data_IF_600237646536
#
_entry.id   IF_600237646536
#
_cell.length_a   1.000
_cell.length_b   1.000
_cell.length_c   1.000
_cell.angle_alpha   90.00
_cell.angle_beta   90.00
_cell.angle_gamma   90.00
#
_symmetry.space_group_name_H-M   'P 1'
#
loop_
_entity.id
_entity.type
_entity.pdbx_description
1 polymer ?
#
# COMPACT_ATOMS: atom_id res chain seq x y z
N UNK A 1 -40.68 -7.11 12.60
CA UNK A 1 -39.09 -6.73 11.86
C UNK A 1 -39.75 -6.25 10.45
N UNK A 2 -40.12 -5.08 10.09
CA UNK A 2 -40.02 -5.01 8.53
C UNK A 2 -39.01 -5.13 8.06
N UNK A 3 -38.95 -5.59 7.07
CA UNK A 3 -38.16 -5.76 5.90
C UNK A 3 -38.23 -4.74 5.06
N UNK A 4 -36.82 -4.03 5.44
CA UNK A 4 -36.58 -3.24 4.51
C UNK A 4 -36.40 -3.43 3.39
N UNK A 5 -36.54 -2.98 2.29
CA UNK A 5 -35.84 -3.62 0.57
C UNK A 5 -34.54 -3.39 0.57
N UNK A 6 -33.45 -4.19 0.66
CA UNK A 6 -32.35 -3.67 0.14
C UNK A 6 -32.28 -2.96 -1.38
N UNK A 7 -32.17 -1.30 -0.69
CA UNK A 7 -31.89 -0.33 -1.99
C UNK A 7 -30.75 -0.82 -2.63
N UNK A 8 -31.36 -0.57 -4.19
CA UNK A 8 -30.46 -1.08 -5.36
C UNK A 8 -29.31 -0.08 -6.05
N UNK A 9 -28.56 -0.56 -5.95
CA UNK A 9 -26.82 0.51 -6.00
C UNK A 9 -27.21 1.76 -6.81
N UNK A 10 -28.20 1.42 -8.22
CA UNK A 10 -28.52 2.24 -8.97
C UNK A 10 -29.83 3.24 -8.34
N UNK A 11 -30.83 2.74 -7.40
CA UNK A 11 -31.00 3.96 -6.31
C UNK A 11 -30.33 5.11 -5.43
N UNK A 12 -29.47 3.99 -4.72
CA UNK A 12 -28.35 4.24 -4.14
C UNK A 12 -27.66 5.70 -5.06
N UNK A 13 -27.15 5.18 -5.79
CA UNK A 13 -26.26 6.00 -6.70
C UNK A 13 -27.06 7.40 -7.18
N UNK A 14 -27.92 7.05 -7.77
CA UNK A 14 -29.45 8.16 -8.09
C UNK A 14 -29.53 9.43 -7.28
N UNK A 15 -30.06 8.53 -6.26
CA UNK A 15 -30.34 9.37 -4.73
C UNK A 15 -29.45 10.46 -4.73
N UNK A 16 -27.80 9.47 -4.58
CA UNK A 16 -26.67 10.16 -4.18
C UNK A 16 -26.31 11.15 -4.68
N UNK A 17 -26.38 11.04 -6.00
CA UNK A 17 -25.81 12.03 -7.02
C UNK A 17 -26.62 12.87 -7.19
N UNK A 18 -28.19 12.80 -6.87
CA UNK A 18 -28.90 14.05 -7.34
C UNK A 18 -28.42 15.11 -5.47
N UNK A 19 -28.21 13.99 -4.53
CA UNK A 19 -27.85 14.76 -3.72
C UNK A 19 -26.67 16.01 -3.88
N UNK A 20 -25.62 15.55 -4.30
CA UNK A 20 -24.48 16.12 -4.82
C UNK A 20 -24.39 17.33 -5.88
N UNK A 21 -25.19 16.50 -6.71
CA UNK A 21 -25.62 17.97 -7.99
C UNK A 21 -26.49 18.99 -6.86
N UNK A 22 -27.15 18.64 -5.97
CA UNK A 22 -28.08 19.85 -5.44
C UNK A 22 -27.01 20.46 -4.43
N UNK A 23 -26.18 20.39 -4.11
CA UNK A 23 -25.29 20.75 -2.95
C UNK A 23 -24.08 21.20 -3.62
N UNK A 24 -23.96 20.97 -4.99
CA UNK A 24 -22.69 21.05 -5.61
C UNK A 24 -21.83 22.14 -5.36
N UNK A 25 -22.73 23.55 -5.70
CA UNK A 25 -22.01 24.79 -4.77
C UNK A 25 -21.46 24.99 -3.68
N UNK A 26 -21.84 23.98 -2.56
CA UNK A 26 -21.22 24.79 -1.35
C UNK A 26 -20.30 23.35 -1.16
N UNK A 27 -20.06 22.18 -1.91
CA UNK A 27 -19.34 21.20 -1.74
C UNK A 27 -18.37 22.07 -2.64
N UNK A 28 -17.87 22.58 -3.75
CA UNK A 28 -17.02 23.10 -4.43
C UNK A 28 -16.54 24.34 -3.81
N UNK A 29 -17.52 25.44 -2.97
CA UNK A 29 -16.64 26.48 -1.92
C UNK A 29 -16.38 25.64 -0.92
N UNK A 30 -16.33 24.75 -0.08
CA UNK A 30 -16.16 24.29 0.90
C UNK A 30 -14.25 23.46 0.53
N UNK A 31 -14.19 22.48 -0.43
CA UNK A 31 -13.59 21.44 -1.00
C UNK A 31 -12.11 23.17 -1.74
N UNK A 32 -12.51 24.08 -2.24
CA UNK A 32 -12.14 25.08 -2.69
C UNK A 32 -11.26 25.47 -1.42
N UNK A 33 -12.02 26.25 -0.43
CA UNK A 33 -11.13 26.61 0.85
C UNK A 33 -10.17 25.58 1.33
N UNK A 34 -10.56 24.34 1.61
CA UNK A 34 -9.54 23.13 1.97
C UNK A 34 -8.97 22.59 0.93
N UNK A 35 -8.55 22.92 -0.40
CA UNK A 35 -7.80 22.67 -0.68
C UNK A 35 -6.89 23.73 -0.99
N UNK A 36 -7.06 25.50 -0.72
CA UNK A 36 -5.90 26.13 -1.01
C UNK A 36 -5.50 26.45 0.60
N UNK A 37 -6.37 26.28 1.99
CA UNK A 37 -5.89 26.03 3.02
C UNK A 37 -4.58 24.69 2.94
N UNK A 38 -5.25 23.70 2.50
CA UNK A 38 -3.80 22.74 2.26
C UNK A 38 -2.83 23.18 1.51
N UNK A 39 -2.96 23.83 0.23
CA UNK A 39 -1.98 24.46 -0.50
C UNK A 39 -0.89 25.20 0.26
N UNK A 40 -1.23 26.35 1.24
CA UNK A 40 -0.87 27.39 1.82
C UNK A 40 0.26 26.50 3.05
N UNK A 41 -0.48 25.23 3.69
CA UNK A 41 0.09 24.58 5.03
C UNK A 41 1.57 23.33 3.87
N UNK A 42 1.03 23.33 2.87
CA UNK A 42 1.83 22.43 2.31
C UNK A 42 3.21 23.34 1.80
N UNK A 43 3.39 24.14 1.45
CA UNK A 43 4.18 24.92 0.53
C UNK A 43 5.05 26.13 2.12
N UNK A 44 4.08 26.06 3.04
CA UNK A 44 4.92 26.53 3.84
C UNK A 44 5.80 24.99 4.94
N UNK A 45 5.23 24.23 4.93
CA UNK A 45 6.05 23.66 5.49
C UNK A 45 6.84 22.69 4.45
N UNK A 46 7.01 22.72 3.67
CA UNK A 46 7.98 22.73 2.38
C UNK A 46 9.66 23.98 2.58
N UNK A 47 8.56 24.84 2.76
CA UNK A 47 9.69 26.05 3.20
C UNK A 47 10.17 25.95 4.36
N UNK A 48 9.73 25.71 5.54
CA UNK A 48 10.11 25.75 6.57
C UNK A 48 11.09 24.10 6.89
N UNK A 49 10.79 22.70 6.11
CA UNK A 49 11.47 22.12 6.46
C UNK A 49 12.73 22.34 5.56
N UNK A 50 13.26 23.00 4.32
CA UNK A 50 14.52 23.64 3.49
C UNK A 50 14.98 24.39 4.84
N UNK A 51 14.21 24.82 5.58
CA UNK A 51 15.01 25.71 6.72
C UNK A 51 15.21 27.35 5.95
N UNK A 52 14.24 27.70 4.66
CA UNK A 52 14.06 28.91 3.74
C UNK A 52 12.79 29.22 4.03
N UNK A 53 12.10 30.12 5.04
CA UNK A 53 10.69 30.50 4.99
C UNK A 53 10.50 31.74 4.52
N UNK A 54 11.31 32.05 4.34
CA UNK A 54 10.96 33.61 3.30
C UNK A 54 10.58 33.23 2.06
N UNK A 55 11.12 32.22 1.45
CA UNK A 55 10.61 32.18 -0.11
C UNK A 55 8.92 31.56 -0.20
N UNK A 56 8.54 31.69 0.95
CA UNK A 56 7.16 31.10 1.38
C UNK A 56 6.34 32.38 0.74
N UNK A 57 6.13 33.67 1.33
CA UNK A 57 5.20 34.55 0.73
C UNK A 57 5.64 34.99 -0.71
N UNK A 58 6.70 34.84 -1.06
CA UNK A 58 6.95 35.15 -2.97
C UNK A 58 6.36 34.19 -3.70
N UNK A 59 5.87 33.08 -3.04
CA UNK A 59 5.74 32.10 -4.02
C UNK A 59 4.10 31.74 -4.40
N UNK A 60 3.23 32.46 -3.11
CA UNK A 60 2.09 32.55 -2.60
C UNK A 60 1.20 32.99 -4.20
N UNK A 61 2.26 34.40 -4.46
CA UNK A 61 1.99 35.04 -5.52
C UNK A 61 1.50 34.46 -6.92
N UNK A 62 2.25 33.17 -7.13
CA UNK A 62 2.03 32.49 -8.18
C UNK A 62 1.21 32.15 -8.34
N UNK A 63 -0.25 32.16 -8.68
CA UNK A 63 -1.18 31.09 -8.30
C UNK A 63 -1.89 30.47 -9.42
N UNK A 64 -1.09 30.10 -10.40
CA UNK A 64 -1.12 28.98 -11.60
C UNK A 64 -0.16 27.83 -11.27
N UNK A 65 1.21 28.05 -10.58
CA UNK A 65 2.22 27.28 -10.85
C UNK A 65 1.42 26.73 -8.56
N UNK A 66 0.90 27.44 -7.84
CA UNK A 66 0.20 26.81 -7.17
C UNK A 66 -0.81 26.18 -7.10
N UNK A 67 -1.67 25.87 -8.24
CA UNK A 67 -2.42 25.31 -8.45
C UNK A 67 -2.32 23.81 -9.07
N UNK A 68 -0.82 23.79 -9.28
CA UNK A 68 -0.45 22.59 -9.96
C UNK A 68 0.02 21.59 -8.75
N UNK A 69 0.47 22.39 -8.11
CA UNK A 69 1.51 22.33 -6.48
C UNK A 69 -0.09 21.21 -5.78
N UNK A 70 -1.14 22.01 -5.39
CA UNK A 70 -1.79 21.79 -4.90
C UNK A 70 -2.85 20.12 -5.78
N UNK A 71 -2.90 20.09 -6.39
CA UNK A 71 -3.30 18.43 -7.36
C UNK A 71 -1.97 17.59 -7.01
N UNK A 72 -1.08 17.75 -7.23
CA UNK A 72 0.20 16.94 -7.19
C UNK A 72 0.26 16.10 -5.66
N UNK A 73 0.22 17.55 -4.90
CA UNK A 73 0.26 16.91 -3.24
C UNK A 73 -1.32 16.00 -2.89
N UNK A 74 -2.04 16.33 -3.52
CA UNK A 74 -3.32 15.52 -3.49
C UNK A 74 -3.25 14.57 -3.69
N UNK A 75 -2.72 13.94 -5.34
CA UNK A 75 -2.37 12.69 -5.42
C UNK A 75 -1.48 11.90 -4.31
N UNK A 76 -0.71 12.71 -4.12
CA UNK A 76 0.60 12.12 -3.43
C UNK A 76 0.00 11.24 -1.80
N UNK A 77 -1.16 12.41 -1.15
CA UNK A 77 -1.82 12.08 -0.41
C UNK A 77 -2.05 11.37 -0.17
N UNK A 78 -3.32 11.24 -1.19
CA UNK A 78 -4.14 9.95 -2.06
C UNK A 78 -3.73 8.59 -2.31
N UNK A 79 -2.21 8.68 -2.69
CA UNK A 79 -1.21 7.68 -2.48
C UNK A 79 -0.72 6.78 -1.82
N UNK A 80 -0.26 7.66 -0.24
CA UNK A 80 0.14 7.63 1.14
C UNK A 80 -1.65 7.00 1.67
N UNK A 81 -2.63 7.36 1.39
CA UNK A 81 -3.57 7.13 1.64
C UNK A 81 -3.79 5.51 1.46
N UNK A 82 -3.87 5.16 0.23
CA UNK A 82 -3.98 4.20 -0.06
C UNK A 82 -2.69 3.01 -0.11
N UNK A 83 -1.29 3.58 0.88
CA UNK A 83 -0.71 2.68 0.75
C UNK A 83 -0.97 2.32 2.88
N UNK A 84 -1.41 3.13 2.92
CA UNK A 84 -1.59 3.10 4.66
C UNK A 84 -2.59 1.95 4.81
N UNK A 85 -4.06 2.04 3.48
CA UNK A 85 -5.16 1.39 3.94
C UNK A 85 -4.96 -0.13 3.21
N UNK A 86 -3.75 -0.39 2.68
CA UNK A 86 -3.46 -1.68 1.97
C UNK A 86 -3.36 -2.56 3.00
N UNK A 87 -2.92 -2.51 4.42
CA UNK A 87 -3.07 -3.54 5.65
C UNK A 87 -4.89 -3.66 5.55
N UNK A 88 -5.15 -2.39 5.88
CA UNK A 88 -7.13 -2.33 6.11
C UNK A 88 -7.67 -3.47 5.22
N UNK A 89 -7.19 -3.12 3.52
CA UNK A 89 -8.11 -4.34 2.98
C UNK A 89 -7.54 -5.09 2.73
N UNK A 90 -6.15 -5.83 3.06
CA UNK A 90 -5.99 -7.21 3.20
C UNK A 90 -6.60 -7.85 4.25
N UNK A 91 -6.65 -7.12 5.78
CA UNK A 91 -7.27 -7.57 6.76
C UNK A 91 -8.67 -7.75 6.79
N UNK A 92 -9.77 -7.11 5.84
CA UNK A 92 -10.89 -6.65 5.29
C UNK A 92 -10.94 -8.36 4.33
N UNK A 93 -10.32 -8.16 3.88
CA UNK A 93 -9.97 -9.73 3.38
C UNK A 93 -10.58 -10.97 3.94
N UNK A 94 -9.25 -10.79 4.77
CA UNK A 94 -9.49 -12.07 5.75
C UNK A 94 -11.14 -12.40 6.47
N UNK A 95 -11.37 -11.74 6.99
CA UNK A 95 -12.92 -11.08 7.48
C UNK A 95 -13.65 -11.10 6.27
N UNK A 96 -13.91 -11.43 5.59
CA UNK A 96 -14.49 -11.26 4.30
C UNK A 96 -14.43 -13.08 3.75
N UNK A 97 -13.99 -14.16 4.45
CA UNK A 97 -13.66 -15.34 4.14
C UNK A 97 -15.44 -16.31 5.04
N UNK A 98 -15.61 -14.80 6.07
CA UNK A 98 -16.98 -15.31 6.95
C UNK A 98 -18.21 -14.98 6.22
N UNK A 99 -17.98 -14.22 5.11
CA UNK A 99 -18.97 -13.68 4.74
C UNK A 99 -20.52 -14.13 4.93
N UNK A 100 -20.50 -15.68 4.87
CA UNK A 100 -21.95 -16.40 5.57
C UNK A 100 -22.16 -15.56 6.52
N UNK A 101 -21.47 -15.25 7.64
CA UNK A 101 -22.18 -15.19 9.32
C UNK A 101 -22.13 -13.57 9.28
N UNK A 102 -22.96 -12.96 8.88
CA UNK A 102 -23.34 -11.38 8.83
C UNK A 102 -23.61 -11.24 10.43
N UNK A 103 -23.92 -11.86 11.29
CA UNK A 103 -24.68 -11.13 12.79
C UNK A 103 -23.07 -11.94 13.83
N UNK A 104 -22.24 -12.50 13.26
CA UNK A 104 -21.03 -13.02 13.87
C UNK A 104 -19.48 -12.15 13.59
N UNK A 105 -19.90 -11.32 12.24
CA UNK A 105 -18.97 -11.03 12.06
C UNK A 105 -17.78 -9.81 12.65
N UNK A 106 -18.79 -8.96 13.81
CA UNK A 106 -17.86 -8.26 15.11
C UNK A 106 -17.11 -9.20 15.82
N UNK A 107 -17.94 -10.21 15.91
CA UNK A 107 -17.08 -11.23 17.25
C UNK A 107 -15.58 -11.79 16.09
N UNK A 108 -15.58 -12.07 15.06
CA UNK A 108 -14.71 -12.73 14.17
C UNK A 108 -13.57 -11.51 14.26
N UNK A 109 -14.05 -10.61 13.98
CA UNK A 109 -12.78 -9.38 14.05
C UNK A 109 -12.47 -9.06 15.16
N UNK A 110 -12.79 -9.27 16.02
CA UNK A 110 -12.10 -9.08 17.53
C UNK A 110 -11.44 -10.23 17.39
N UNK A 111 -11.75 -11.55 17.24
CA UNK A 111 -10.78 -12.46 17.44
C UNK A 111 -9.64 -12.17 16.36
N UNK A 112 -9.55 -11.79 15.49
CA UNK A 112 -8.52 -12.00 14.22
C UNK A 112 -7.51 -10.70 14.57
N UNK A 113 -8.08 -9.71 15.25
CA UNK A 113 -7.12 -8.36 16.03
C UNK A 113 -5.78 -9.06 16.59
N UNK A 114 -6.22 -9.80 17.27
CA UNK A 114 -5.24 -10.53 18.18
C UNK A 114 -4.21 -10.80 17.71
N UNK A 115 -3.89 -12.33 16.57
CA UNK A 115 -3.35 -12.60 15.55
C UNK A 115 -2.80 -11.53 14.62
N UNK A 116 -3.14 -10.74 14.56
CA UNK A 116 -3.00 -9.73 13.83
C UNK A 116 -2.09 -8.42 14.46
N UNK A 117 -1.97 -8.05 15.46
CA UNK A 117 -1.63 -7.62 16.78
C UNK A 117 0.06 -8.31 16.86
N UNK A 118 0.06 -9.84 17.39
CA UNK A 118 1.00 -10.60 17.80
C UNK A 118 2.01 -10.36 16.66
N UNK A 119 1.12 -10.68 15.24
CA UNK A 119 2.19 -11.04 13.89
C UNK A 119 2.84 -9.29 13.86
N UNK A 120 1.90 -8.04 14.01
CA UNK A 120 2.53 -7.01 13.83
C UNK A 120 3.88 -6.18 14.81
N UNK A 121 3.66 -6.93 16.10
CA UNK A 121 4.61 -6.75 17.48
C UNK A 121 5.74 -7.52 16.87
N UNK A 122 5.70 -8.73 16.25
CA UNK A 122 6.76 -9.72 15.80
C UNK A 122 7.56 -9.12 14.48
N UNK A 123 6.68 -8.73 13.88
CA UNK A 123 7.24 -7.75 12.81
C UNK A 123 8.06 -6.70 12.82
N UNK A 124 7.83 -6.12 13.61
CA UNK A 124 8.34 -4.39 14.37
C UNK A 124 9.63 -4.99 15.21
N UNK A 125 9.47 -6.05 16.05
CA UNK A 125 10.72 -6.53 16.94
C UNK A 125 11.76 -7.02 15.78
N UNK A 126 11.80 -7.61 15.13
CA UNK A 126 12.37 -8.08 13.82
C UNK A 126 12.98 -7.27 12.95
N UNK A 127 12.16 -6.08 12.58
CA UNK A 127 12.65 -5.37 11.70
C UNK A 127 13.70 -4.22 12.26
N UNK A 128 13.55 -4.02 13.79
CA UNK A 128 14.17 -2.76 14.27
C UNK A 128 15.37 -3.67 15.60
N UNK A 129 15.27 -4.34 16.06
CA UNK A 129 16.29 -5.31 16.77
C UNK A 129 16.95 -6.56 16.60
N UNK A 130 16.64 -7.52 15.22
CA UNK A 130 16.82 -8.33 15.17
C UNK A 130 17.76 -8.23 13.51
N UNK A 131 18.53 -7.02 13.23
CA UNK A 131 18.89 -6.65 11.92
C UNK A 131 20.12 -7.75 11.12
N UNK A 132 21.02 -8.79 12.34
CA UNK A 132 21.65 -9.50 12.33
C UNK A 132 20.96 -10.57 11.53
N UNK A 133 19.98 -11.29 11.56
CA UNK A 133 19.64 -12.27 11.42
C UNK A 133 19.38 -12.45 9.43
N UNK A 134 19.53 -14.05 9.31
CA UNK A 134 19.52 -13.78 8.06
C UNK A 134 17.50 -13.55 7.07
N UNK A 135 17.49 -13.05 6.33
CA UNK A 135 15.99 -12.22 5.77
C UNK A 135 15.21 -13.85 5.62
N UNK A 136 15.51 -14.75 5.15
CA UNK A 136 14.62 -15.92 5.20
C UNK A 136 14.71 -16.54 6.42
N UNK A 137 15.09 -16.45 7.71
CA UNK A 137 15.06 -17.21 8.85
C UNK A 137 13.52 -15.89 9.40
N UNK A 138 13.77 -14.82 9.59
CA UNK A 138 12.98 -13.66 9.82
C UNK A 138 11.45 -13.95 9.20
N UNK A 139 11.61 -14.12 7.97
CA UNK A 139 10.30 -14.52 7.06
C UNK A 139 9.67 -15.78 7.84
N UNK A 140 10.55 -16.74 7.83
CA UNK A 140 10.00 -17.81 8.33
C UNK A 140 9.71 -18.05 9.33
N UNK A 141 10.32 -17.61 10.44
CA UNK A 141 10.16 -16.77 12.11
C UNK A 141 8.94 -16.39 12.30
N UNK A 142 8.23 -15.31 11.54
CA UNK A 142 7.14 -14.33 10.94
C UNK A 142 6.03 -15.62 10.88
N UNK A 143 6.23 -16.11 9.90
CA UNK A 143 5.21 -17.31 9.44
C UNK A 143 4.90 -17.72 10.53
N UNK A 144 5.73 -18.69 11.34
CA UNK A 144 5.65 -19.79 12.32
C UNK A 144 4.78 -19.04 13.31
N UNK A 145 5.36 -17.80 13.93
CA UNK A 145 4.64 -17.14 14.83
C UNK A 145 2.88 -16.61 14.06
N UNK A 146 2.87 -16.25 13.28
CA UNK A 146 1.39 -15.86 12.84
C UNK A 146 0.33 -17.04 12.61
N UNK A 147 1.30 -18.54 12.18
CA UNK A 147 0.64 -19.82 12.51
C UNK A 147 0.71 -20.36 14.01
N UNK A 148 0.82 -20.39 14.51
CA UNK A 148 0.59 -19.99 16.09
C UNK A 148 -0.15 -19.92 16.83
N UNK A 149 -0.07 -18.37 16.25
CA UNK A 149 -0.96 -17.60 17.23
C UNK A 149 -2.45 -17.70 16.80
N UNK A 150 -2.74 -17.88 15.25
CA UNK A 150 -4.05 -18.26 14.91
C UNK A 150 -4.58 -19.92 15.41
N UNK A 151 -3.24 -20.90 15.27
CA UNK A 151 -3.69 -22.39 16.06
C UNK A 151 -3.84 -22.33 17.24
N UNK A 152 -3.33 -21.52 17.81
CA UNK A 152 -3.55 -21.26 19.83
C UNK A 152 -4.89 -20.24 20.04
N UNK A 153 -4.81 -19.26 19.03
CA UNK A 153 -6.45 -19.29 18.90
C UNK A 153 -7.65 -19.95 18.47
N UNK A 154 -7.34 -20.63 17.52
CA UNK A 154 -8.66 -21.88 17.23
C UNK A 154 -8.82 -22.89 18.61
N UNK A 155 -7.52 -23.37 19.41
CA UNK A 155 -7.29 -24.09 19.96
C UNK A 155 -7.96 -23.39 21.27
N UNK A 156 -8.01 -22.15 21.87
CA UNK A 156 -8.20 -21.89 23.11
C UNK A 156 -9.28 -21.07 23.43
N UNK A 157 -9.71 -20.79 22.06
CA UNK A 157 -10.91 -19.68 22.26
C UNK A 157 -12.43 -20.12 21.76
N UNK A 158 -13.36 -19.22 21.47
CA UNK A 158 -14.68 -20.02 21.31
C UNK A 158 -15.22 -20.08 19.85
N UNK A 159 -13.89 -19.33 19.29
CA UNK A 159 -13.64 -19.08 18.00
C UNK A 159 -14.07 -20.87 17.20
N UNK A 160 -13.63 -21.55 17.60
CA UNK A 160 -13.71 -23.38 17.00
C UNK A 160 -15.00 -22.93 17.07
N UNK A 161 -15.88 -22.75 18.10
CA UNK A 161 -17.62 -22.75 17.58
C UNK A 161 -18.07 -22.10 16.40
N UNK A 162 -17.08 -20.90 15.99
CA UNK A 162 -17.75 -20.18 14.91
C UNK A 162 -17.12 -21.08 13.58
N UNK A 163 -16.26 -20.84 13.67
CA UNK A 163 -15.56 -21.97 12.15
C UNK A 163 -16.03 -23.11 12.18
N UNK A 164 -16.33 -24.43 12.95
CA UNK A 164 -17.21 -25.11 13.05
C UNK A 164 -18.75 -25.05 12.33
N UNK A 165 -19.71 -23.15 12.87
CA UNK A 165 -20.58 -22.99 12.01
C UNK A 165 -20.43 -22.45 10.55
N UNK A 166 -19.52 -22.17 10.56
CA UNK A 166 -19.29 -20.91 9.25
C UNK A 166 -18.82 -22.55 8.07
N UNK A 167 -17.83 -23.59 8.20
CA UNK A 167 -18.23 -24.62 7.65
C UNK A 167 -18.84 -25.17 7.40
N UNK A 168 -20.26 -25.20 8.47
CA UNK A 168 -21.58 -26.35 8.21
C UNK A 168 -22.41 -25.27 7.04
N UNK A 169 -22.84 -24.23 7.22
CA UNK A 169 -22.84 -22.77 6.29
C UNK A 169 -22.67 -23.07 5.06
N UNK A 170 -21.31 -23.11 5.24
CA UNK A 170 -21.03 -22.87 3.25
C UNK A 170 -20.87 -24.31 2.79
N UNK A 171 -21.11 -25.49 3.27
CA UNK A 171 -21.57 -26.80 2.93
C UNK A 171 -23.24 -27.50 2.87
N UNK A 172 -23.77 -26.45 3.06
CA UNK A 172 -25.39 -26.09 2.69
C UNK A 172 -25.76 -25.56 1.59
N UNK A 173 -24.34 -24.22 1.68
CA UNK A 173 -24.92 -23.44 0.41
C UNK A 173 -24.08 -24.04 -0.99
N UNK A 174 -22.89 -24.93 -0.66
CA UNK A 174 -22.81 -25.33 -1.79
C UNK A 174 -23.66 -26.93 -2.23
N UNK A 175 -24.38 -27.50 -1.55
CA UNK A 175 -25.29 -28.80 -1.50
C UNK A 175 -26.75 -27.96 -2.21
N UNK A 176 -26.99 -26.41 -1.98
CA UNK A 176 -28.26 -25.92 -2.47
C UNK A 176 -28.12 -25.44 -3.80
N UNK A 177 -26.68 -24.88 -3.81
CA UNK A 177 -26.02 -24.59 -5.48
C UNK A 177 -25.92 -26.03 -6.42
N UNK A 178 -25.37 -27.13 -6.08
CA UNK A 178 -25.31 -28.07 -6.72
C UNK A 178 -27.01 -28.37 -6.93
N UNK A 179 -27.66 -28.64 -6.06
CA UNK A 179 -29.43 -29.03 -6.61
C UNK A 179 -29.78 -28.06 -7.74
N UNK A 180 -29.41 -26.98 -7.63
CA UNK A 180 -29.88 -25.74 -8.76
C UNK A 180 -29.10 -25.84 -10.05
N UNK A 181 -28.26 -26.54 -10.07
CA UNK A 181 -27.22 -26.59 -11.03
C UNK A 181 -28.18 -28.07 -11.90
N UNK A 182 -27.73 -29.02 -11.08
CA UNK A 182 -28.80 -30.59 -11.62
C UNK A 182 -30.00 -29.99 -11.96
N UNK A 183 -31.18 -28.98 -11.28
CA UNK A 183 -32.29 -28.76 -11.75
C UNK A 183 -32.30 -27.89 -12.90
N UNK A 184 -31.09 -26.85 -13.21
CA UNK A 184 -31.28 -26.40 -14.54
C UNK A 184 -30.97 -27.66 -15.71
N UNK A 185 -29.63 -28.28 -15.37
CA UNK A 185 -29.25 -29.30 -15.99
C UNK A 185 -30.66 -30.11 -16.92
N UNK A 186 -31.47 -31.19 -15.61
CA UNK A 186 -32.46 -31.98 -16.09
C UNK A 186 -33.74 -30.90 -16.81
N UNK A 187 -33.51 -29.56 -16.94
CA UNK A 187 -34.73 -28.90 -17.83
C UNK A 187 -34.08 -28.60 -19.04
N UNK A 188 -32.80 -28.85 -19.27
CA UNK A 188 -31.95 -28.58 -20.81
C UNK A 188 -32.12 -30.08 -21.19
N UNK A 189 -31.48 -31.16 -20.38
CA UNK A 189 -32.34 -32.19 -21.46
C UNK A 189 -33.87 -32.64 -21.40
N UNK A 190 -34.68 -32.33 -20.66
CA UNK A 190 -36.00 -32.68 -20.92
C UNK A 190 -36.37 -31.41 -22.39
N UNK A 191 -35.50 -30.24 -22.15
CA UNK A 191 -35.59 -29.32 -23.91
C UNK A 191 -35.17 -29.90 -24.62
N UNK A 192 -33.84 -30.71 -25.09
CA UNK A 192 -33.58 -31.36 -26.14
C UNK A 192 -34.31 -33.01 -26.06
N UNK A 193 -35.14 -33.50 -25.20
CA UNK A 193 -35.78 -34.60 -25.51
C UNK A 193 -36.83 -34.76 -26.27
N UNK A 194 -37.55 -33.39 -25.71
CA UNK A 194 -38.79 -32.96 -26.73
C UNK A 194 -39.00 -32.85 -27.85
N UNK A 195 -37.73 -32.78 -28.84
CA UNK A 195 -37.36 -33.26 -30.06
C UNK A 195 -36.68 -34.42 -30.36
N UNK A 196 -37.14 -35.32 -29.88
CA UNK A 196 -36.74 -36.91 -29.99
C UNK A 196 -38.23 -37.83 -30.19
N UNK A 197 -38.59 -38.31 -31.18
CA UNK A 197 -39.20 -39.24 -31.24
C UNK A 197 -39.52 -40.51 -30.37
N UNK A 198 -41.01 -40.34 -29.34
CA UNK A 198 -40.88 -41.48 -28.47
C UNK A 198 -40.19 -42.68 -28.92
N UNK A 199 -39.66 -43.65 -28.24
CA UNK A 199 -38.94 -44.82 -27.74
C UNK A 199 -40.33 -45.50 -27.03
N UNK A 200 -40.68 -46.46 -27.27
CA UNK A 200 -41.28 -47.49 -25.91
C UNK A 200 -40.69 -48.13 -24.87
N UNK A 201 -41.75 -47.98 -23.72
CA UNK A 201 -41.24 -48.08 -22.30
C UNK A 201 -40.71 -49.67 -22.04
N UNK A 202 -40.02 -49.98 -22.04
CA UNK A 202 -39.76 -51.67 -21.84
C UNK A 202 -40.07 -52.10 -20.32
N UNK A 203 -41.01 -52.95 -20.25
CA UNK A 203 -41.70 -53.46 -19.18
C UNK A 203 -40.63 -53.97 -18.28
N UNK A 204 -39.73 -54.38 -18.62
CA UNK A 204 -37.97 -54.39 -17.86
C UNK A 204 -37.52 -53.84 -17.09
N UNK A 205 -38.27 -52.40 -16.74
CA UNK A 205 -37.64 -51.57 -15.46
C UNK A 205 -38.66 -51.50 -14.98
N UNK A 206 -39.53 -52.04 -14.80
CA UNK A 206 -40.83 -52.19 -13.56
C UNK A 206 -40.27 -53.28 -12.51
N UNK A 207 -40.15 -54.32 -13.17
CA UNK A 207 -39.22 -55.60 -12.22
C UNK A 207 -37.90 -55.50 -12.05
N UNK A 208 -37.69 -54.35 -12.67
CA UNK A 208 -36.26 -53.62 -11.89
C UNK A 208 -36.48 -53.48 -10.52
N UNK A 209 -37.45 -52.39 -10.99
CA UNK A 209 -37.74 -51.07 -9.34
C UNK A 209 -37.91 -52.08 -8.31
N UNK A 210 -38.97 -53.54 -8.81
CA UNK A 210 -39.50 -54.09 -7.82
C UNK A 210 -38.27 -54.95 -6.66
N UNK A 211 -37.25 -55.18 -7.16
CA UNK A 211 -36.41 -56.20 -7.05
C UNK A 211 -35.56 -55.49 -5.85
N UNK A 212 -35.26 -53.74 -6.67
CA UNK A 212 -34.06 -53.23 -5.68
C UNK A 212 -35.11 -52.85 -4.08
N UNK A 213 -36.37 -52.12 -4.14
CA UNK A 213 -37.16 -52.11 -3.29
C UNK A 213 -36.95 -53.84 -1.95
N UNK A 214 -37.34 -54.97 -2.42
CA UNK A 214 -37.14 -55.97 -1.68
C UNK A 214 -35.58 -55.94 -1.11
N UNK A 215 -34.62 -55.37 -1.51
CA UNK A 215 -33.17 -55.77 -1.54
C UNK A 215 -32.99 -54.57 -0.17
N UNK A 216 -33.51 -53.14 -0.18
CA UNK A 216 -33.46 -52.16 1.02
C UNK A 216 -33.91 -52.44 2.11
N UNK A 217 -34.57 -53.45 2.51
CA UNK A 217 -35.40 -53.97 3.77
C UNK A 217 -34.95 -54.92 4.72
N UNK A 218 -33.52 -55.56 4.15
CA UNK A 218 -32.68 -56.35 4.76
C UNK A 218 -31.48 -55.51 5.54
N UNK A 219 -31.86 -55.06 6.91
CA UNK A 219 -31.25 -54.12 7.91
C UNK A 219 -29.83 -55.43 8.23
N UNK A 220 -28.94 -55.43 7.40
CA UNK A 220 -27.69 -56.58 7.93
C UNK A 220 -26.52 -55.60 8.60
N UNK A 221 -26.17 -56.24 9.70
CA UNK A 221 -24.95 -55.32 10.40
C UNK A 221 -23.90 -54.47 9.68
N UNK A 222 -23.55 -54.99 8.44
CA UNK A 222 -22.73 -54.40 7.74
C UNK A 222 -23.42 -53.04 7.43
N UNK A 223 -24.98 -52.74 7.52
CA UNK A 223 -25.59 -51.53 7.09
C UNK A 223 -25.21 -50.40 8.20
N UNK A 224 -24.47 -51.23 9.83
CA UNK A 224 -24.55 -50.46 11.03
C UNK A 224 -22.77 -50.14 11.00
N UNK A 225 -22.41 -51.05 10.34
CA UNK A 225 -20.59 -50.84 10.68
C UNK A 225 -20.23 -49.49 9.55
N UNK A 226 -20.99 -49.86 8.49
CA UNK A 226 -21.38 -48.67 7.51
C UNK A 226 -21.53 -47.72 7.90
N UNK A 227 -22.29 -47.56 9.11
CA UNK A 227 -22.87 -46.19 10.00
C UNK A 227 -21.63 -45.47 10.61
N UNK A 228 -21.24 -46.49 10.94
CA UNK A 228 -20.10 -46.10 12.05
C UNK A 228 -18.74 -45.09 11.46
N UNK A 229 -18.35 -46.47 10.48
CA UNK A 229 -17.30 -46.25 9.33
C UNK A 229 -18.06 -44.51 8.49
N UNK A 230 -18.55 -44.61 8.11
CA UNK A 230 -18.94 -43.22 7.43
C UNK A 230 -19.37 -42.07 8.57
N UNK A 231 -20.07 -42.12 10.00
CA UNK A 231 -19.61 -41.01 10.97
C UNK A 231 -18.54 -40.63 10.93
N UNK A 232 -17.47 -41.83 10.89
CA UNK A 232 -16.13 -41.13 11.10
C UNK A 232 -15.11 -40.78 10.37
N UNK A 233 -15.60 -40.97 8.81
CA UNK A 233 -14.91 -40.48 7.47
C UNK A 233 -15.37 -39.08 7.51
N UNK A 234 -16.86 -38.86 7.79
CA UNK A 234 -17.67 -37.63 7.67
C UNK A 234 -16.81 -36.91 8.78
N UNK A 235 -16.46 -36.94 10.27
CA UNK A 235 -15.90 -36.32 11.21
C UNK A 235 -14.16 -35.74 10.56
N UNK A 236 -13.63 -37.20 10.09
CA UNK A 236 -12.75 -36.70 9.80
C UNK A 236 -12.32 -35.32 8.28
N UNK A 237 -13.31 -35.28 7.72
CA UNK A 237 -13.55 -34.42 6.29
C UNK A 237 -14.28 -33.21 6.86
N UNK A 238 -14.99 -33.14 7.79
CA UNK A 238 -15.41 -32.28 8.52
C UNK A 238 -13.85 -31.76 9.33
N UNK A 239 -12.99 -32.56 10.03
CA UNK A 239 -11.97 -31.73 10.92
C UNK A 239 -11.00 -31.41 9.41
N UNK A 240 -11.00 -31.69 8.46
CA UNK A 240 -10.04 -30.84 6.95
C UNK A 240 -10.57 -29.85 6.64
N UNK A 241 -11.89 -29.88 6.86
CA UNK A 241 -12.29 -28.50 6.42
C UNK A 241 -11.98 -27.56 7.43
N UNK A 242 -12.25 -27.68 8.28
CA UNK A 242 -12.23 -26.71 9.45
C UNK A 242 -10.80 -26.32 9.41
N UNK A 243 -9.79 -27.27 9.72
CA UNK A 243 -8.46 -27.13 9.97
C UNK A 243 -7.95 -26.39 7.91
N UNK A 244 -8.32 -26.59 7.02
CA UNK A 244 -8.19 -26.09 5.86
C UNK A 244 -8.44 -24.24 5.74
N UNK A 245 -9.59 -23.80 6.70
CA UNK A 245 -10.41 -22.76 7.28
C UNK A 245 -9.51 -21.87 7.85
N UNK A 246 -8.77 -22.80 8.89
CA UNK A 246 -7.72 -22.28 9.94
C UNK A 246 -6.77 -21.76 9.19
N UNK A 247 -5.84 -22.43 8.47
CA UNK A 247 -5.12 -22.01 7.43
C UNK A 247 -4.90 -21.39 6.15
N UNK A 248 -6.01 -21.21 6.16
CA UNK A 248 -6.31 -19.84 4.70
C UNK A 248 -6.09 -18.89 5.32
N UNK A 249 -6.92 -18.40 6.57
CA UNK A 249 -7.23 -17.45 7.46
C UNK A 249 -5.59 -17.12 8.14
N UNK A 250 -4.89 -17.98 9.01
CA UNK A 250 -3.49 -17.63 8.80
C UNK A 250 -2.84 -17.32 7.80
N UNK A 251 -2.77 -17.58 6.55
CA UNK A 251 -2.18 -16.82 5.41
C UNK A 251 -2.84 -15.61 5.13
N UNK A 252 -3.84 -15.68 5.02
CA UNK A 252 -4.80 -14.19 5.07
C UNK A 252 -3.99 -13.13 6.06
N UNK A 253 -3.92 -13.61 7.14
CA UNK A 253 -2.94 -12.85 8.39
C UNK A 253 -1.72 -12.68 7.88
N UNK A 254 -0.99 -13.58 7.44
CA UNK A 254 0.54 -13.52 7.38
C UNK A 254 0.89 -12.54 6.35
N UNK A 255 -0.42 -12.61 5.05
CA UNK A 255 -0.04 -11.74 4.05
C UNK A 255 -0.25 -10.16 4.79
N UNK A 256 -1.19 -10.00 5.80
CA UNK A 256 -1.79 -8.65 5.91
C UNK A 256 -0.34 -7.94 7.11
N UNK A 257 -0.02 -9.17 7.34
CA UNK A 257 2.11 -8.31 8.47
C UNK A 257 2.50 -8.43 7.43
N UNK A 258 2.95 -9.26 6.24
CA UNK A 258 3.60 -8.75 5.10
C UNK A 258 3.40 -7.02 4.64
N UNK A 259 2.17 -6.48 4.37
CA UNK A 259 1.79 -5.38 3.82
C UNK A 259 1.96 -4.57 4.73
N UNK A 260 2.34 -4.84 6.36
CA UNK A 260 3.00 -3.94 7.19
C UNK A 260 3.85 -2.99 6.51
N UNK A 261 4.79 -3.96 5.71
CA UNK A 261 5.98 -3.51 5.40
C UNK A 261 6.14 -1.54 4.86
N UNK A 262 4.84 -2.12 4.45
CA UNK A 262 4.76 -0.30 3.67
C UNK A 262 4.25 0.77 4.29
N UNK A 263 3.27 0.72 5.12
CA UNK A 263 3.13 1.74 6.51
C UNK A 263 4.83 2.11 7.23
N UNK A 264 5.39 0.82 7.44
CA UNK A 264 6.56 0.46 8.57
C UNK A 264 7.48 2.09 7.53
N UNK A 265 7.88 1.06 6.40
CA UNK A 265 8.91 2.20 5.59
C UNK A 265 8.20 3.45 5.28
N UNK A 266 6.87 3.85 5.56
CA UNK A 266 6.17 5.39 5.06
C UNK A 266 7.13 6.21 6.58
N UNK A 267 6.66 5.12 8.01
CA UNK A 267 7.20 5.48 8.95
C UNK A 267 8.31 6.16 9.28
N UNK A 268 9.61 5.12 8.57
CA UNK A 268 11.09 5.38 8.76
C UNK A 268 11.29 6.50 8.15
N UNK A 269 10.86 7.08 6.43
CA UNK A 269 11.15 7.76 5.51
C UNK A 269 10.68 9.01 6.27
N UNK A 270 9.68 9.06 6.84
CA UNK A 270 9.14 10.11 7.81
C UNK A 270 9.99 10.64 8.92
N UNK A 271 10.43 10.03 9.41
CA UNK A 271 11.48 10.48 10.44
C UNK A 271 11.83 11.42 10.13
N UNK A 272 11.98 12.58 10.53
CA UNK A 272 12.98 13.76 10.34
C UNK A 272 14.15 14.22 11.14
N UNK A 273 14.47 13.30 12.69
CA UNK A 273 15.41 13.90 13.20
C UNK A 273 16.55 12.43 12.91
N UNK A 274 17.88 13.01 13.58
CA UNK A 274 19.05 12.17 13.64
C UNK A 274 18.49 10.46 14.10
N UNK A 275 19.74 9.87 13.88
CA UNK A 275 19.31 8.17 13.52
C UNK A 275 20.31 8.17 15.02
N UNK A 276 19.77 7.90 16.48
CA UNK A 276 20.60 7.74 17.34
C UNK A 276 19.95 6.94 17.91
N UNK A 277 21.11 5.74 18.81
CA UNK A 277 20.49 4.79 18.98
C UNK A 277 19.84 4.98 20.12
N UNK A 278 18.98 6.00 20.50
CA UNK A 278 17.81 6.17 21.89
C UNK A 278 16.49 6.25 20.61
N UNK A 279 16.95 6.57 19.63
CA UNK A 279 15.37 6.38 18.72
C UNK A 279 15.20 5.54 18.17
N UNK A 280 15.52 4.47 17.84
CA UNK A 280 15.64 3.63 17.57
C UNK A 280 14.02 2.83 18.31
N UNK A 281 13.64 2.69 19.66
CA UNK A 281 12.74 2.18 20.55
C UNK A 281 11.03 3.31 20.08
N UNK A 282 11.84 4.71 19.97
CA UNK A 282 10.60 5.49 19.73
C UNK A 282 10.36 5.33 17.98
N UNK A 283 11.52 5.06 17.24
CA UNK A 283 10.60 4.98 16.36
C UNK A 283 9.66 3.46 15.73
N UNK A 284 10.26 2.54 16.44
CA UNK A 284 9.26 1.46 16.79
C UNK A 284 7.62 1.80 17.37
N UNK A 285 8.29 2.30 18.19
CA UNK A 285 6.89 2.20 19.06
C UNK A 285 5.64 3.20 18.26
N UNK A 286 6.27 4.04 17.64
CA UNK A 286 5.68 5.35 16.59
C UNK A 286 5.18 4.50 15.45
N UNK A 287 5.85 3.27 14.76
CA UNK A 287 5.20 2.46 13.73
C UNK A 287 4.47 1.20 14.28
N UNK A 288 4.81 0.44 15.55
CA UNK A 288 3.48 0.07 16.45
C UNK A 288 2.24 0.67 16.19
N UNK A 289 1.77 1.66 17.24
CA UNK A 289 0.82 2.63 16.62
C UNK A 289 0.69 3.09 15.73
N UNK A 290 1.13 3.01 14.34
CA UNK A 290 0.35 3.53 12.99
C UNK A 290 -0.03 2.32 12.67
N UNK A 291 0.48 0.95 12.75
CA UNK A 291 -0.58 -0.25 12.13
C UNK A 291 -1.43 -0.86 13.13
N UNK A 292 -1.69 -0.18 14.70
CA UNK A 292 -3.01 -0.44 15.07
C UNK A 292 -4.08 0.63 14.33
N UNK A 293 -3.27 1.51 14.15
CA UNK A 293 -4.51 2.67 13.50
C UNK A 293 -5.17 2.20 12.14
N UNK A 294 -4.29 1.44 11.11
CA UNK A 294 -4.38 1.21 9.92
C UNK A 294 -5.28 0.09 10.29
N UNK A 295 -5.97 -0.70 11.35
CA UNK A 295 -6.94 -1.61 11.63
C UNK A 295 -8.38 -1.10 11.81
N UNK A 296 -8.61 0.36 12.71
CA UNK A 296 -8.98 0.79 13.06
C UNK A 296 -10.53 1.41 12.18
N UNK A 297 -10.68 1.44 10.54
CA UNK A 297 -11.26 1.24 9.63
C UNK A 297 -11.82 -0.04 9.22
N UNK A 298 -11.59 -0.52 9.35
CA UNK A 298 -12.15 -2.27 9.26
C UNK A 298 -12.79 -3.09 10.66
N UNK A 299 -12.04 -2.20 11.83
CA UNK A 299 -12.90 -2.60 12.92
C UNK A 299 -14.27 -2.12 12.85
N UNK A 300 -14.15 -0.33 12.56
CA UNK A 300 -15.50 0.30 12.38
C UNK A 300 -16.13 -0.50 11.03
N UNK A 301 -15.70 -0.66 10.65
CA UNK A 301 -16.97 -1.03 8.95
C UNK A 301 -17.63 -2.59 9.10
N UNK A 302 -16.93 -3.49 10.48
CA UNK A 302 -17.43 -4.72 10.53
C UNK A 302 -17.69 -4.24 12.07
N UNK A 303 -17.82 -3.57 12.86
CA UNK A 303 -18.65 -3.14 14.11
C UNK A 303 -20.06 -2.32 14.34
N UNK A 304 -19.77 -1.88 13.26
CA UNK A 304 -21.45 -1.30 12.78
C UNK A 304 -22.10 -1.21 12.80
N UNK A 305 -23.43 -1.51 12.82
CA UNK A 305 -24.70 -1.93 12.64
C UNK A 305 -24.92 -1.21 11.53
N UNK A 306 -25.67 -1.54 10.52
CA UNK A 306 -26.89 -0.50 9.42
C UNK A 306 -26.21 -1.33 8.43
N UNK A 307 -26.81 -0.63 6.67
CA UNK A 307 -26.66 -1.14 5.84
C UNK A 307 -25.61 -0.68 4.96
N UNK A 308 -24.83 -1.68 3.77
CA UNK A 308 -23.99 -1.42 3.27
C UNK A 308 -23.25 -0.19 3.46
N UNK A 309 -23.84 1.19 2.53
CA UNK A 309 -23.28 2.18 2.21
C UNK A 309 -23.02 2.36 3.29
N UNK A 310 -23.54 2.71 4.79
CA UNK A 310 -23.78 3.56 6.06
C UNK A 310 -21.97 2.85 6.70
N UNK A 311 -21.74 1.65 6.64
CA UNK A 311 -20.77 0.93 6.88
C UNK A 311 -19.66 1.38 6.02
N UNK A 312 -19.55 1.24 4.54
CA UNK A 312 -18.87 1.64 4.30
C UNK A 312 -18.30 3.55 4.40
N UNK A 313 -19.19 4.46 4.25
CA UNK A 313 -19.17 5.56 4.79
C UNK A 313 -18.01 5.80 5.94
N UNK A 314 -18.96 5.53 7.10
CA UNK A 314 -18.11 5.49 8.07
C UNK A 314 -17.05 4.68 8.43
N UNK A 315 -16.80 3.56 7.52
CA UNK A 315 -15.28 3.22 6.92
C UNK A 315 -14.49 4.10 6.78
N UNK A 316 -14.77 4.73 5.82
CA UNK A 316 -14.03 5.65 4.93
C UNK A 316 -13.44 7.03 5.59
N UNK A 317 -15.06 7.36 6.06
CA UNK A 317 -14.47 8.71 7.37
C UNK A 317 -13.05 8.00 8.12
N UNK A 318 -13.25 6.68 8.80
CA UNK A 318 -12.27 6.37 10.02
C UNK A 318 -10.97 6.18 9.22
N UNK A 319 -10.85 6.08 7.71
CA UNK A 319 -9.54 5.75 7.00
C UNK A 319 -8.90 7.39 6.84
N UNK A 320 -9.79 8.51 6.51
CA UNK A 320 -9.06 9.57 6.32
C UNK A 320 -9.16 10.05 7.66
N UNK A 321 -9.54 9.75 8.90
CA UNK A 321 -9.31 10.26 10.38
C UNK A 321 -7.74 9.09 10.82
N UNK A 322 -7.96 8.36 10.22
CA UNK A 322 -6.43 7.63 10.75
C UNK A 322 -5.16 8.21 10.11
N UNK A 323 -5.77 8.52 8.52
CA UNK A 323 -4.19 9.23 7.77
C UNK A 323 -4.03 10.79 8.50
N UNK A 324 -4.91 11.48 8.89
CA UNK A 324 -5.20 12.65 9.74
C UNK A 324 -3.88 12.38 11.06
N UNK A 325 -4.75 11.21 12.21
CA UNK A 325 -3.78 11.39 13.19
C UNK A 325 -2.30 10.69 12.26
N UNK A 326 -1.96 10.05 11.67
CA UNK A 326 -0.91 9.65 11.17
C UNK A 326 -0.16 10.87 10.94
N UNK A 327 -0.44 11.68 9.84
CA UNK A 327 0.07 13.34 9.55
C UNK A 327 0.63 14.12 10.72
N UNK A 328 -0.60 13.63 11.78
CA UNK A 328 -0.15 14.70 13.05
C UNK A 328 1.30 14.35 14.15
N UNK A 329 1.08 12.39 14.00
CA UNK A 329 2.07 11.93 14.64
C UNK A 329 3.23 11.81 13.86
N UNK A 330 3.16 11.89 12.63
CA UNK A 330 4.74 11.78 12.11
C UNK A 330 4.46 13.27 11.38
N UNK A 331 4.64 14.54 11.50
CA UNK A 331 4.56 15.62 10.96
C UNK A 331 5.70 15.71 9.70
N UNK A 332 6.77 15.09 9.98
CA UNK A 332 7.68 14.72 8.81
C UNK A 332 7.19 13.80 7.64
N UNK A 333 6.05 13.30 8.01
CA UNK A 333 5.18 12.95 6.39
C UNK A 333 4.49 13.92 5.49
N UNK A 334 4.01 14.69 5.73
CA UNK A 334 3.65 15.82 5.29
C UNK A 334 4.80 16.50 4.04
N UNK A 335 6.03 16.51 5.52
CA UNK A 335 7.12 17.10 4.73
C UNK A 335 8.02 16.45 3.71
N UNK A 336 8.05 15.12 3.86
CA UNK A 336 8.20 13.79 2.81
C UNK A 336 7.52 14.42 1.43
N UNK A 337 6.06 14.27 1.65
CA UNK A 337 5.15 13.85 0.53
C UNK A 337 5.08 15.44 -0.34
N UNK A 338 5.57 16.32 0.19
CA UNK A 338 6.00 18.02 -0.04
C UNK A 338 7.08 17.78 -0.88
N UNK A 339 8.20 17.57 -0.64
CA UNK A 339 9.75 17.05 -1.07
C UNK A 339 9.07 16.56 -2.07
N UNK A 340 9.01 15.26 -2.45
CA UNK A 340 8.18 14.55 -3.42
C UNK A 340 7.90 15.14 -4.61
N UNK A 341 6.54 16.00 -4.42
CA UNK A 341 5.60 17.18 -5.16
C UNK A 341 6.71 17.74 -5.55
N UNK A 342 8.00 18.17 -5.03
CA UNK A 342 8.61 19.48 -5.35
C UNK A 342 9.59 18.86 -6.71
N UNK A 343 9.77 17.53 -6.88
CA UNK A 343 10.59 16.82 -7.48
C UNK A 343 9.95 16.86 -8.47
N UNK A 344 8.40 16.41 -8.17
CA UNK A 344 7.53 15.93 -9.41
C UNK A 344 7.67 16.94 -10.43
N UNK A 345 7.48 18.27 -9.56
CA UNK A 345 7.15 19.42 -10.45
C UNK A 345 8.05 20.51 -11.29
N UNK A 346 9.78 19.50 -11.12
CA UNK A 346 10.62 20.21 -11.83
C UNK A 346 11.01 21.83 -10.62
N UNK A 347 9.94 21.82 -9.69
CA UNK A 347 10.35 23.12 -8.30
C UNK A 347 11.95 23.05 -8.11
N UNK A 348 12.48 21.45 -7.56
CA UNK A 348 13.44 20.74 -7.16
C UNK A 348 14.35 20.19 -8.36
N UNK A 349 15.45 19.89 -8.91
CA UNK A 349 16.28 19.42 -9.94
C UNK A 349 16.96 18.20 -9.04
N UNK A 350 16.91 17.09 -9.83
CA UNK A 350 18.30 15.97 -9.12
C UNK A 350 19.16 15.95 -9.63
N UNK A 351 19.84 16.78 -10.85
CA UNK A 351 20.92 17.11 -11.59
C UNK A 351 21.45 18.24 -11.59
N UNK A 352 22.97 18.58 -11.20
CA UNK A 352 23.71 19.89 -11.34
C UNK A 352 23.57 20.07 -12.49
N UNK A 353 23.51 21.46 -12.58
CA UNK A 353 23.23 22.37 -13.89
C UNK A 353 24.37 23.61 -14.36
N UNK A 354 24.62 23.97 -14.88
CA UNK A 354 24.98 25.28 -15.05
C UNK A 354 24.53 26.17 -15.22
N UNK A 355 24.81 27.44 -14.61
CA UNK A 355 23.79 28.32 -14.23
C UNK A 355 24.94 29.60 -14.73
N UNK A 356 24.18 30.96 -15.14
CA UNK A 356 25.01 31.96 -14.82
C UNK A 356 24.31 33.12 -14.17
N UNK A 357 24.92 33.64 -13.38
CA UNK A 357 24.34 34.46 -11.98
C UNK A 357 24.08 35.65 -12.78
N UNK A 358 23.27 36.31 -12.19
CA UNK A 358 23.10 37.84 -12.02
C UNK A 358 24.29 38.45 -11.99
N UNK A 359 24.87 39.91 -12.44
CA UNK A 359 25.69 41.03 -12.46
C UNK A 359 26.22 41.27 -11.08
N UNK A 360 24.83 41.68 -10.32
CA UNK A 360 24.85 41.58 -8.95
C UNK A 360 25.70 40.65 -7.75
N UNK A 361 25.63 39.67 -8.42
CA UNK A 361 26.46 38.58 -7.56
C UNK A 361 28.15 38.24 -8.11
N UNK A 362 29.22 38.73 -7.22
CA UNK A 362 30.64 39.09 -7.43
C UNK A 362 31.17 37.56 -7.04
N UNK A 363 32.29 37.30 -7.83
CA UNK A 363 32.90 36.47 -7.10
C UNK A 363 33.36 36.18 -5.73
N UNK A 364 33.86 37.14 -4.90
CA UNK A 364 34.03 37.41 -3.35
C UNK A 364 33.04 37.18 -2.77
N UNK A 365 31.93 37.23 -3.42
CA UNK A 365 30.31 36.61 -2.09
C UNK A 365 30.30 34.98 -2.55
N UNK A 366 31.06 34.40 -2.98
CA UNK A 366 31.28 33.34 -3.36
C UNK A 366 32.31 32.53 -2.46
N UNK A 367 32.41 31.36 -2.00
CA UNK A 367 33.27 30.64 -1.41
C UNK A 367 34.14 29.86 -2.59
N UNK A 368 34.98 30.03 -3.16
CA UNK A 368 35.75 28.68 -4.32
C UNK A 368 35.70 27.78 -3.48
N UNK A 369 35.70 26.77 -2.31
CA UNK A 369 35.92 25.84 -1.71
C UNK A 369 34.40 25.18 -2.07
N UNK A 370 33.16 26.17 -1.85
CA UNK A 370 32.17 24.95 -1.82
C UNK A 370 31.69 25.27 -3.40
N UNK A 371 31.71 26.27 -3.93
CA UNK A 371 31.17 26.49 -5.42
C UNK A 371 31.93 26.38 -6.04
N UNK A 372 32.20 25.54 -7.22
CA UNK A 372 32.27 25.63 -8.71
C UNK A 372 32.05 26.49 -9.54
N UNK A 373 32.77 27.76 -9.39
CA UNK A 373 33.01 28.47 -9.87
C UNK A 373 33.80 28.84 -11.46
N UNK A 374 33.14 29.14 -12.75
CA UNK A 374 33.85 29.38 -13.74
C UNK A 374 33.59 31.38 -14.34
N UNK A 375 34.10 31.94 -14.81
CA UNK A 375 34.13 33.31 -14.88
C UNK A 375 33.87 33.28 -16.67
N UNK A 376 33.24 33.67 -17.28
CA UNK A 376 33.01 33.23 -18.68
C UNK A 376 33.02 34.57 -19.05
N UNK A 377 32.89 35.67 -18.65
CA UNK A 377 33.00 37.21 -19.16
C UNK A 377 33.13 38.00 -17.93
N UNK A 378 33.75 39.74 -18.45
CA UNK A 378 34.25 40.49 -17.11
C UNK A 378 33.51 40.35 -16.05
N UNK A 379 32.13 40.04 -16.42
CA UNK A 379 31.11 40.48 -15.20
C UNK A 379 30.15 39.39 -14.81
N UNK A 380 30.36 38.32 -15.34
CA UNK A 380 29.37 37.37 -15.73
C UNK A 380 29.71 35.61 -15.03
N UNK A 381 29.45 35.44 -14.18
CA UNK A 381 30.01 34.31 -13.22
C UNK A 381 28.77 33.42 -13.68
N UNK A 382 29.77 31.68 -13.80
CA UNK A 382 28.85 30.57 -14.01
C UNK A 382 28.99 29.78 -13.27
N UNK A 383 28.25 29.11 -12.50
CA UNK A 383 28.09 28.08 -11.17
C UNK A 383 27.51 26.82 -11.65
N UNK A 384 28.42 25.70 -11.23
CA UNK A 384 28.01 24.81 -11.15
C UNK A 384 26.90 24.45 -9.76
N UNK A 385 25.62 24.59 -9.74
CA UNK A 385 24.59 24.27 -9.15
C UNK A 385 23.48 23.02 -9.20
N UNK A 386 22.64 22.83 -8.44
CA UNK A 386 21.57 22.31 -8.18
C UNK A 386 19.86 23.56 -7.95
N UNK A 387 19.00 22.79 -8.92
CA UNK A 387 18.01 23.86 -8.01
C UNK A 387 17.07 23.18 -6.76
N UNK A 388 17.31 23.95 -6.38
CA UNK A 388 16.79 23.42 -5.01
C UNK A 388 15.08 23.69 -4.30
N UNK A 389 14.84 24.77 -5.11
CA UNK A 389 13.19 25.82 -5.41
C UNK A 389 13.52 26.33 -6.05
N UNK A 390 12.38 26.25 -6.76
CA UNK A 390 11.98 27.28 -7.82
C UNK A 390 10.23 26.96 -8.22
N UNK A 391 10.03 28.56 -7.84
CA UNK A 391 8.66 29.08 -7.78
C UNK A 391 7.90 30.42 -8.47
N UNK A 392 7.86 30.54 -9.51
CA UNK A 392 7.26 31.88 -10.46
C UNK A 392 8.97 32.35 -10.56
N UNK A 393 9.00 33.13 -9.96
CA UNK A 393 10.38 34.06 -10.24
C UNK A 393 11.37 34.08 -9.37
N UNK A 394 11.09 33.27 -8.21
CA UNK A 394 12.01 33.06 -7.05
C UNK A 394 12.99 31.89 -7.33
N UNK A 395 13.97 31.56 -7.38
CA UNK A 395 15.01 30.54 -8.15
C UNK A 395 15.61 30.30 -6.10
N UNK A 396 16.10 29.08 -5.76
CA UNK A 396 16.83 28.82 -5.49
C UNK A 396 18.42 27.70 -5.27
N UNK A 397 19.27 28.18 -5.54
CA UNK A 397 20.25 27.62 -6.37
C UNK A 397 21.16 27.13 -4.69
N UNK A 398 21.65 26.08 -5.04
CA UNK A 398 22.69 25.25 -4.24
C UNK A 398 23.63 24.47 -4.99
N UNK A 399 24.89 24.25 -4.03
CA UNK A 399 26.01 23.82 -4.55
C UNK A 399 26.06 22.02 -5.06
N UNK A 400 26.61 21.58 -5.83
CA UNK A 400 26.27 20.51 -6.51
C UNK A 400 26.52 19.27 -5.42
N UNK A 401 27.77 19.53 -4.86
CA UNK A 401 28.28 18.69 -3.46
C UNK A 401 26.99 18.87 -2.51
N UNK A 402 26.29 19.24 -2.61
CA UNK A 402 24.83 19.49 -1.65
C UNK A 402 23.85 18.42 -2.03
N UNK A 403 23.93 18.16 -3.27
CA UNK A 403 22.73 17.55 -4.10
C UNK A 403 22.66 15.73 -3.36
N UNK A 404 23.80 15.22 -2.65
CA UNK A 404 23.91 14.05 -2.18
C UNK A 404 23.26 14.23 -0.23
N UNK A 405 22.79 15.14 -0.01
CA UNK A 405 22.17 15.55 1.04
C UNK A 405 20.81 14.99 1.97
N UNK A 406 20.58 14.51 2.47
CA UNK A 406 19.06 14.17 2.38
C UNK A 406 18.11 14.81 3.01
N UNK A 407 16.80 14.92 2.81
CA UNK A 407 15.98 15.98 3.29
C UNK A 407 16.20 16.30 4.59
N UNK A 408 16.50 15.67 5.77
CA UNK A 408 17.00 15.94 7.00
C UNK A 408 18.02 16.65 7.49
N UNK A 409 18.87 16.82 6.46
CA UNK A 409 20.34 17.34 6.54
C UNK A 409 20.31 19.00 5.62
N UNK A 410 19.17 18.84 4.80
CA UNK A 410 18.95 20.07 4.03
C UNK A 410 18.88 21.50 4.88
N UNK A 411 17.76 21.49 5.82
CA UNK A 411 18.11 22.40 6.85
C UNK A 411 18.80 23.15 7.24
N UNK A 412 20.21 22.21 7.62
CA UNK A 412 21.26 23.12 8.28
C UNK A 412 22.08 23.62 7.36
N UNK A 413 22.03 23.19 5.81
CA UNK A 413 22.84 23.71 4.97
C UNK A 413 22.61 24.34 4.19
N UNK A 414 21.02 24.35 3.78
CA UNK A 414 20.21 25.52 2.75
C UNK A 414 20.50 26.99 2.78
N UNK A 415 20.70 27.54 4.26
CA UNK A 415 21.65 29.12 4.78
C UNK A 415 22.98 29.40 3.75
N UNK A 416 24.03 28.11 3.50
CA UNK A 416 24.60 28.81 1.65
C UNK A 416 24.39 28.56 0.61
N UNK A 417 22.84 28.42 0.28
CA UNK A 417 22.06 28.36 -0.80
C UNK A 417 22.03 30.01 -1.23
N UNK A 418 22.08 30.43 -2.47
CA UNK A 418 21.91 31.58 -3.14
C UNK A 418 20.62 31.72 -3.34
N UNK A 419 19.82 32.43 -3.22
CA UNK A 419 18.59 33.06 -3.64
C UNK A 419 18.53 33.94 -4.53
N UNK A 420 17.88 33.51 -6.03
CA UNK A 420 18.01 34.41 -7.05
C UNK A 420 16.51 34.52 -7.61
N UNK A 421 16.46 35.18 -8.42
CA UNK A 421 14.87 35.60 -9.79
C UNK A 421 15.39 34.68 -10.52
N UNK A 422 14.51 33.49 -11.42
CA UNK A 422 14.44 32.53 -12.51
C UNK A 422 14.87 33.41 -13.36
N UNK A 423 14.31 34.81 -14.07
CA UNK A 423 13.87 35.76 -14.86
C UNK A 423 15.72 36.51 -15.58
N UNK A 424 16.34 36.62 -14.04
CA UNK A 424 18.22 37.04 -14.17
C UNK A 424 18.99 35.74 -14.15
N UNK A 425 18.68 34.88 -14.04
CA UNK A 425 19.26 33.91 -14.36
C UNK A 425 19.37 32.85 -15.38
N UNK A 426 20.25 32.58 -16.28
CA UNK A 426 20.25 31.62 -17.32
C UNK A 426 20.67 30.25 -17.44
N UNK A 427 20.18 29.62 -17.13
CA UNK A 427 20.42 27.93 -17.21
C UNK A 427 21.07 27.90 -18.90
N UNK A 428 22.39 26.98 -18.79
CA UNK A 428 22.79 26.68 -19.68
C UNK A 428 23.21 25.16 -20.03
N UNK A 429 23.13 24.80 -21.73
CA UNK A 429 22.71 23.56 -22.05
C UNK A 429 24.12 22.31 -21.18
N UNK A 430 24.44 21.48 -20.38
CA UNK A 430 25.07 20.60 -20.44
C UNK A 430 26.48 20.63 -21.20
N UNK A 431 27.58 20.32 -20.66
CA UNK A 431 28.74 20.49 -21.51
C UNK A 431 28.50 19.03 -22.57
N UNK A 432 28.70 18.94 -24.05
CA UNK A 432 28.79 17.47 -24.29
C UNK A 432 30.43 16.46 -23.60
N UNK A 433 29.84 15.63 -22.90
CA UNK A 433 31.15 15.08 -22.39
C UNK A 433 31.35 14.08 -23.63
N UNK A 434 31.92 14.63 -24.12
CA UNK A 434 32.54 13.38 -25.27
C UNK A 434 33.37 12.64 -24.68
N UNK A 435 32.44 11.54 -24.36
CA UNK A 435 33.14 10.46 -23.92
C UNK A 435 34.69 10.11 -24.30
N UNK A 436 35.33 10.72 -23.35
CA UNK A 436 36.76 10.65 -23.83
C UNK A 436 37.23 9.04 -24.12
N UNK A 437 37.55 8.54 -24.96
CA UNK A 437 37.71 6.73 -25.49
C UNK A 437 38.30 5.95 -24.31
N UNK A 438 38.47 5.55 -23.81
CA UNK A 438 39.09 5.48 -22.67
C UNK A 438 40.44 4.24 -23.89
N UNK A 439 41.36 4.64 -23.53
CA UNK A 439 42.50 3.71 -24.57
C UNK A 439 42.57 2.64 -23.70
N UNK A 440 41.86 1.31 -24.42
CA UNK A 440 41.87 0.25 -23.75
C UNK A 440 43.46 -0.33 -23.50
N UNK A 441 43.81 0.02 -22.22
CA UNK A 441 44.58 -1.28 -21.68
C UNK A 441 44.48 -2.26 -21.64
N UNK A 442 44.62 -2.84 -22.88
CA UNK A 442 44.08 -4.46 -22.54
C UNK A 442 44.85 -5.22 -21.01
N UNK A 443 44.06 -5.01 -19.97
CA UNK A 443 43.93 -5.97 -19.13
C UNK A 443 43.00 -7.38 -19.16
N UNK A 444 43.57 -8.34 -19.65
CA UNK A 444 42.97 -9.64 -19.83
C UNK A 444 42.10 -9.24 -17.59
N UNK A 445 40.89 -9.76 -18.23
CA UNK A 445 39.94 -9.98 -17.06
C UNK A 445 38.99 -11.11 -18.02
N UNK A 446 39.23 -12.18 -17.15
CA UNK A 446 38.72 -13.46 -16.85
C UNK A 446 37.09 -13.17 -16.49
N UNK A 447 36.12 -13.80 -17.59
CA UNK A 447 34.97 -13.60 -17.37
C UNK A 447 34.49 -14.21 -16.43
N UNK A 448 33.51 -12.90 -15.27
CA UNK A 448 32.74 -13.16 -14.20
C UNK A 448 31.62 -14.02 -14.69
N UNK A 449 31.35 -15.53 -14.00
CA UNK A 449 29.93 -16.05 -14.21
C UNK A 449 28.44 -14.97 -14.05
N UNK A 450 28.71 -13.65 -13.54
CA UNK A 450 27.65 -13.30 -13.52
C UNK A 450 26.95 -12.05 -14.49
N UNK A 451 27.96 -12.35 -16.09
CA UNK A 451 27.39 -11.91 -17.08
C UNK A 451 26.72 -12.65 -18.04
N UNK A 452 26.83 -14.42 -17.27
CA UNK A 452 25.85 -15.56 -18.05
C UNK A 452 24.82 -15.30 -17.07
N UNK A 453 24.75 -14.99 -15.93
CA UNK A 453 23.80 -14.68 -14.80
C UNK A 453 22.38 -13.80 -15.31
N UNK A 454 22.78 -12.87 -15.75
CA UNK A 454 22.43 -11.69 -16.38
C UNK A 454 21.36 -12.02 -17.69
N UNK A 455 21.55 -12.74 -18.42
CA UNK A 455 21.80 -13.16 -19.55
C UNK A 455 19.96 -13.81 -19.37
N UNK A 456 20.04 -14.47 -18.91
CA UNK A 456 18.93 -15.42 -18.79
C UNK A 456 17.57 -14.73 -18.02
N UNK A 457 17.38 -13.50 -17.49
CA UNK A 457 16.40 -12.84 -16.46
C UNK A 457 16.09 -11.75 -17.41
N UNK A 458 16.81 -10.90 -18.68
CA UNK A 458 15.80 -9.52 -19.52
C UNK A 458 15.21 -8.77 -18.19
N UNK A 459 15.90 -8.37 -17.00
CA UNK A 459 15.34 -7.38 -16.09
C UNK A 459 15.94 -6.22 -16.38
N UNK A 460 17.17 -5.61 -17.06
CA UNK A 460 17.71 -4.60 -17.55
C UNK A 460 16.56 -3.89 -18.40
N UNK A 461 15.60 -4.45 -19.25
CA UNK A 461 14.53 -3.53 -20.19
C UNK A 461 13.34 -3.07 -19.78
N UNK A 462 13.29 -2.97 -18.19
CA UNK A 462 12.41 -3.23 -17.89
C UNK A 462 12.46 -1.17 -16.55
N UNK A 463 13.47 -1.02 -16.74
CA UNK A 463 13.64 -0.26 -15.18
C UNK A 463 15.02 0.64 -15.91
N UNK A 464 15.10 1.97 -16.66
CA UNK A 464 16.23 3.25 -16.68
C UNK A 464 16.31 3.91 -15.25
N UNK A 465 17.51 3.64 -14.96
CA UNK A 465 17.57 4.47 -13.67
C UNK A 465 18.36 4.29 -12.53
N UNK A 466 18.85 2.79 -12.57
CA UNK A 466 19.43 2.39 -10.89
C UNK A 466 21.17 2.10 -11.22
N UNK A 467 21.85 3.01 -11.88
CA UNK A 467 23.91 2.38 -11.39
C UNK A 467 24.02 3.56 -10.68
N UNK A 468 24.45 3.61 -9.25
CA UNK A 468 25.17 4.19 -8.69
C UNK A 468 26.58 3.74 -8.92
N UNK A 469 27.67 4.33 -8.92
CA UNK A 469 29.01 4.12 -8.84
C UNK A 469 28.83 3.67 -7.42
N UNK A 470 29.71 2.23 -7.45
CA UNK A 470 30.33 2.12 -6.17
C UNK A 470 31.58 1.41 -6.63
N UNK A 471 32.33 2.31 -7.08
CA UNK A 471 33.92 2.20 -6.76
C UNK A 471 34.83 3.33 -6.65
N UNK A 472 34.75 3.84 -5.71
CA UNK A 472 35.79 4.80 -5.05
C UNK A 472 36.72 4.70 -4.15
N UNK A 473 37.26 3.66 -3.85
CA UNK A 473 38.58 2.59 -3.35
C UNK A 473 39.56 4.20 -3.27
N UNK A 474 39.80 4.91 -2.58
CA UNK A 474 41.40 5.94 -2.89
C UNK A 474 41.94 4.81 -1.73
N UNK A 475 43.17 4.41 -2.13
CA UNK A 475 44.07 4.40 -1.55
C UNK A 475 44.80 5.61 -0.85
N UNK A 476 44.80 5.21 0.52
CA UNK A 476 45.93 6.15 1.13
C UNK A 476 46.67 5.22 2.55
#
# INVERSE_FOLDING_TARGET
MSVIPDRTFAEVLKHTVKRILSYWTQITVTLGLLATGLGFITLYLYTRTIGRIDLFMPSIDVKSALLVWVVLVLLLMLSYLFILGATTWMFGCSVSLFSNMKDNQPKIVFYLVFPTVVGFSAFIGATFFLSTLNTWMIFAALLLIVFVACFLMYALTPFKRIIRKSTLVQARLERARLKRLAAHQQIKQKKLQKNKPARPRKACLQKWLTYWQAFKDKTTPARLWLKETWMWLRSWVWARKEFWLVTLVSISIFVTVIFAAFPILLTIRSYMEKETPDTVPYVAGLSWLTLIFTLLPVVIFYCFKGDIYRRTFNGLIAMILAFCAFTMLSPGSLSQITYIAAQGLSVRQQTAERYALPEEIKLQDLSATLWKTRQVAAQKIEVEAFQLYSFGDVLLLCPKDMLSLELKELKNYSKFCISTLNSKVVRKPPLPVFARKLQKDWACRVPSWQIQAGRWLAWEALVPGVHRSASGEKKG
#
